data_IF_974800441178
#
_entry.id   IF_974800441178
#
_cell.length_a   1.000
_cell.length_b   1.000
_cell.length_c   1.000
_cell.angle_alpha   90.00
_cell.angle_beta   90.00
_cell.angle_gamma   90.00
#
_symmetry.space_group_name_H-M   'P 1'
#
loop_
_entity.id
_entity.type
_entity.pdbx_description
1 polymer ?
2 non-polymer ?
3 non-polymer ?
#
# COMPACT_ATOMS: atom_id res chain seq x y z
N UNK A 21 39.81 10.89 -24.20
CA UNK A 21 39.94 9.92 -23.12
C UNK A 21 38.62 9.33 -22.66
N UNK A 22 38.65 8.04 -22.36
CA UNK A 22 37.50 7.32 -21.81
C UNK A 22 38.02 6.03 -21.18
N UNK A 23 37.19 5.45 -20.31
CA UNK A 23 37.55 4.22 -19.61
C UNK A 23 36.76 3.02 -20.11
N UNK A 24 37.47 1.89 -20.28
CA UNK A 24 36.87 0.58 -20.49
C UNK A 24 37.32 -0.36 -19.37
N UNK A 25 36.36 -1.09 -18.78
CA UNK A 25 36.62 -2.13 -17.78
C UNK A 25 35.82 -3.39 -18.09
N UNK A 26 36.49 -4.55 -18.09
CA UNK A 26 35.90 -5.79 -18.56
C UNK A 26 36.42 -6.99 -17.76
N UNK A 27 35.65 -8.08 -17.82
CA UNK A 27 35.95 -9.35 -17.16
C UNK A 27 35.63 -9.36 -15.67
N UNK A 28 36.30 -10.28 -14.96
CA UNK A 28 36.02 -10.54 -13.55
C UNK A 28 36.05 -9.25 -12.71
N UNK A 29 36.92 -8.32 -13.06
CA UNK A 29 37.03 -7.06 -12.32
C UNK A 29 35.83 -6.14 -12.53
N UNK A 30 35.20 -6.14 -13.70
CA UNK A 30 33.94 -5.41 -13.85
C UNK A 30 32.79 -6.06 -13.10
N UNK A 31 32.74 -7.38 -13.06
CA UNK A 31 31.73 -8.13 -12.32
C UNK A 31 31.86 -7.95 -10.81
N UNK A 32 33.08 -7.99 -10.29
CA UNK A 32 33.31 -7.66 -8.89
C UNK A 32 32.92 -6.22 -8.55
N UNK A 33 33.25 -5.29 -9.40
CA UNK A 33 32.85 -3.89 -9.20
C UNK A 33 31.33 -3.67 -9.24
N UNK A 34 30.58 -4.48 -9.98
CA UNK A 34 29.11 -4.43 -9.90
C UNK A 34 28.55 -5.05 -8.61
N UNK A 35 29.04 -6.21 -8.22
CA UNK A 35 28.59 -6.85 -6.98
C UNK A 35 28.92 -5.99 -5.76
N UNK A 36 30.05 -5.32 -5.75
CA UNK A 36 30.35 -4.41 -4.65
C UNK A 36 29.44 -3.18 -4.60
N UNK A 37 28.75 -2.84 -5.69
CA UNK A 37 27.71 -1.81 -5.65
C UNK A 37 26.40 -2.33 -5.07
N UNK A 38 25.99 -3.53 -5.44
CA UNK A 38 24.78 -4.13 -4.89
C UNK A 38 24.91 -4.38 -3.38
N UNK A 39 26.00 -4.96 -2.94
CA UNK A 39 26.24 -5.12 -1.50
C UNK A 39 26.45 -3.82 -0.72
N UNK A 40 26.55 -2.67 -1.36
CA UNK A 40 26.50 -1.38 -0.66
C UNK A 40 25.06 -0.88 -0.51
N UNK A 41 24.28 -0.94 -1.58
CA UNK A 41 22.88 -0.51 -1.51
C UNK A 41 22.09 -1.40 -0.56
N UNK A 42 22.36 -2.69 -0.53
CA UNK A 42 21.67 -3.52 0.45
C UNK A 42 22.14 -3.20 1.86
N UNK A 43 23.39 -2.81 2.04
CA UNK A 43 23.92 -2.50 3.37
C UNK A 43 23.27 -1.27 3.97
N UNK A 44 22.90 -0.31 3.13
CA UNK A 44 22.12 0.84 3.61
C UNK A 44 20.74 0.47 4.16
N UNK A 45 20.10 -0.59 3.70
CA UNK A 45 18.73 -0.95 4.09
C UNK A 45 18.63 -2.05 5.12
N UNK A 46 19.59 -2.95 5.21
CA UNK A 46 19.48 -4.14 6.03
C UNK A 46 18.92 -3.94 7.43
N UNK A 47 19.44 -2.98 8.19
CA UNK A 47 19.00 -2.76 9.56
C UNK A 47 17.54 -2.30 9.70
N UNK A 48 16.97 -1.61 8.74
CA UNK A 48 15.59 -1.13 8.86
C UNK A 48 14.55 -2.17 8.51
N UNK A 49 14.93 -3.41 8.34
CA UNK A 49 13.99 -4.47 8.02
C UNK A 49 13.09 -4.68 9.22
N UNK A 50 11.83 -4.32 9.07
CA UNK A 50 10.90 -4.24 10.15
C UNK A 50 10.33 -5.55 10.61
N UNK A 51 9.37 -5.51 11.53
CA UNK A 51 9.09 -4.44 12.49
C UNK A 51 10.18 -4.33 13.49
N UNK A 52 9.94 -3.53 14.52
CA UNK A 52 10.86 -3.47 15.64
C UNK A 52 12.27 -3.19 15.16
N UNK A 53 12.37 -2.35 14.13
CA UNK A 53 13.62 -2.12 13.45
C UNK A 53 14.03 -0.67 13.48
N UNK A 54 15.33 -0.43 13.38
CA UNK A 54 15.94 0.88 13.49
C UNK A 54 15.48 1.81 12.38
N UNK A 55 15.60 3.11 12.62
CA UNK A 55 15.42 4.15 11.62
C UNK A 55 16.73 4.70 11.10
N UNK A 56 16.65 5.50 10.03
CA UNK A 56 17.76 6.24 9.48
C UNK A 56 17.47 7.73 9.52
N UNK A 57 18.52 8.54 9.71
CA UNK A 57 18.43 9.99 9.63
C UNK A 57 18.92 10.52 8.27
N UNK A 58 18.08 11.26 7.54
CA UNK A 58 18.45 11.88 6.28
C UNK A 58 18.46 13.40 6.37
N UNK A 59 19.61 14.00 6.05
CA UNK A 59 19.79 15.45 6.05
C UNK A 59 19.95 15.94 4.61
N UNK A 60 19.20 16.97 4.24
CA UNK A 60 19.26 17.51 2.89
C UNK A 60 20.27 18.68 2.82
N UNK A 61 20.47 19.19 1.59
CA UNK A 61 21.41 20.30 1.34
C UNK A 61 20.99 21.61 1.98
N UNK A 62 19.71 21.75 2.32
CA UNK A 62 19.23 22.97 2.98
C UNK A 62 19.46 22.91 4.48
N UNK A 63 19.52 21.70 5.03
CA UNK A 63 19.69 21.48 6.45
C UNK A 63 18.47 20.97 7.19
N UNK A 64 17.45 20.51 6.47
CA UNK A 64 16.31 19.83 7.07
C UNK A 64 16.67 18.43 7.56
N UNK A 65 16.03 18.02 8.66
CA UNK A 65 16.27 16.73 9.29
C UNK A 65 15.02 15.87 9.12
N UNK A 66 15.20 14.62 8.70
CA UNK A 66 14.10 13.68 8.59
C UNK A 66 14.47 12.31 9.15
N UNK A 67 13.52 11.71 9.87
CA UNK A 67 13.68 10.39 10.45
C UNK A 67 12.70 9.43 9.80
N UNK A 68 13.21 8.32 9.26
CA UNK A 68 12.34 7.41 8.53
C UNK A 68 12.82 5.97 8.62
N UNK A 69 11.88 5.04 8.42
CA UNK A 69 12.15 3.63 8.26
C UNK A 69 11.40 3.07 7.07
N UNK A 70 10.86 3.93 6.22
CA UNK A 70 10.13 3.54 5.01
C UNK A 70 11.07 3.47 3.81
N UNK A 71 11.26 2.26 3.30
CA UNK A 71 12.28 2.01 2.28
C UNK A 71 12.04 2.74 0.97
N UNK A 72 10.80 2.88 0.58
CA UNK A 72 10.46 3.66 -0.60
C UNK A 72 10.80 5.14 -0.42
N UNK A 73 10.83 5.62 0.82
CA UNK A 73 11.28 6.95 1.17
C UNK A 73 12.80 7.08 1.16
N UNK A 74 13.52 6.13 1.76
CA UNK A 74 14.99 6.21 1.83
C UNK A 74 15.60 6.25 0.43
N UNK A 75 15.13 5.40 -0.47
CA UNK A 75 15.66 5.27 -1.82
C UNK A 75 15.44 6.49 -2.72
N UNK A 76 14.64 7.47 -2.30
CA UNK A 76 14.50 8.72 -3.05
C UNK A 76 15.30 9.88 -2.50
N UNK A 77 15.96 9.73 -1.36
CA UNK A 77 16.69 10.80 -0.71
C UNK A 77 18.10 10.42 -0.31
N UNK A 78 18.42 9.14 -0.23
CA UNK A 78 19.78 8.71 -0.49
C UNK A 78 20.11 9.04 -1.94
N UNK A 79 21.39 9.25 -2.21
CA UNK A 79 21.87 9.49 -3.57
C UNK A 79 23.07 8.62 -3.90
N UNK A 80 23.10 8.14 -5.16
CA UNK A 80 23.91 6.99 -5.57
C UNK A 80 24.82 7.34 -6.74
N UNK A 81 26.13 7.20 -6.52
CA UNK A 81 27.15 7.54 -7.51
C UNK A 81 27.36 6.48 -8.58
N UNK A 82 26.94 5.23 -8.37
CA UNK A 82 27.32 4.09 -9.19
C UNK A 82 26.17 3.63 -10.09
N UNK A 83 26.39 3.48 -11.38
CA UNK A 83 25.29 3.24 -12.34
C UNK A 83 24.57 1.90 -12.19
N UNK A 84 25.25 0.84 -11.79
CA UNK A 84 24.58 -0.45 -11.60
C UNK A 84 23.67 -0.42 -10.38
N UNK A 85 24.10 0.24 -9.32
CA UNK A 85 23.21 0.50 -8.21
C UNK A 85 22.01 1.32 -8.64
N UNK A 86 22.23 2.30 -9.52
CA UNK A 86 21.16 3.11 -10.06
C UNK A 86 20.14 2.31 -10.87
N UNK A 87 20.54 1.17 -11.43
CA UNK A 87 19.57 0.23 -12.03
C UNK A 87 18.83 -0.64 -11.00
N UNK A 88 19.55 -1.14 -10.00
CA UNK A 88 18.92 -1.91 -8.93
C UNK A 88 17.85 -1.09 -8.20
N UNK A 89 18.17 0.14 -7.82
CA UNK A 89 17.20 1.00 -7.13
C UNK A 89 15.99 1.28 -8.01
N UNK A 90 16.18 1.46 -9.31
CA UNK A 90 15.07 1.74 -10.22
C UNK A 90 14.11 0.58 -10.32
N UNK A 91 14.62 -0.64 -10.27
CA UNK A 91 13.75 -1.83 -10.21
C UNK A 91 13.01 -1.93 -8.87
N UNK A 92 13.69 -1.72 -7.77
CA UNK A 92 13.02 -1.70 -6.47
C UNK A 92 12.00 -0.57 -6.27
N UNK A 93 12.21 0.59 -6.87
CA UNK A 93 11.20 1.66 -6.89
C UNK A 93 10.02 1.32 -7.80
N UNK A 94 10.29 0.81 -8.99
CA UNK A 94 9.24 0.35 -9.89
C UNK A 94 8.38 -0.72 -9.24
N UNK A 95 9.01 -1.57 -8.44
CA UNK A 95 8.32 -2.56 -7.59
C UNK A 95 7.27 -1.97 -6.65
N UNK A 96 7.45 -0.76 -6.14
CA UNK A 96 6.54 -0.19 -5.14
C UNK A 96 5.22 0.34 -5.71
N UNK A 97 5.19 0.80 -6.97
CA UNK A 97 3.98 1.36 -7.58
C UNK A 97 3.06 0.30 -8.18
N UNK A 98 3.62 -0.84 -8.59
CA UNK A 98 2.80 -1.94 -9.14
C UNK A 98 2.03 -2.63 -8.00
N UNK A 99 2.67 -2.89 -6.86
CA UNK A 99 2.00 -3.64 -5.75
C UNK A 99 1.89 -2.89 -4.41
N UNK A 100 2.79 -1.94 -4.09
CA UNK A 100 2.74 -1.07 -2.88
C UNK A 100 3.48 -1.62 -1.65
N UNK A 101 3.73 -2.93 -1.63
CA UNK A 101 4.48 -3.52 -0.48
C UNK A 101 5.66 -4.31 -1.03
N UNK A 102 6.69 -4.56 -0.21
CA UNK A 102 7.84 -5.33 -0.59
C UNK A 102 8.93 -4.53 -1.27
N UNK A 103 9.18 -3.32 -0.82
CA UNK A 103 10.27 -2.50 -1.34
C UNK A 103 11.61 -2.92 -0.76
N UNK A 104 11.64 -3.29 0.53
CA UNK A 104 12.85 -3.72 1.22
C UNK A 104 13.15 -5.19 1.02
N UNK A 105 12.14 -6.06 1.07
CA UNK A 105 12.38 -7.48 0.84
C UNK A 105 13.04 -7.73 -0.51
N UNK A 106 12.59 -7.03 -1.54
CA UNK A 106 13.17 -7.13 -2.86
C UNK A 106 14.55 -6.51 -3.01
N UNK A 107 15.05 -5.78 -2.03
CA UNK A 107 16.43 -5.35 -2.04
C UNK A 107 17.32 -6.27 -1.19
N UNK A 108 16.83 -6.72 -0.04
CA UNK A 108 17.59 -7.67 0.78
C UNK A 108 17.79 -9.00 0.08
N UNK A 109 16.74 -9.54 -0.51
CA UNK A 109 16.89 -10.79 -1.24
C UNK A 109 17.85 -10.67 -2.40
N UNK A 110 17.81 -9.55 -3.11
CA UNK A 110 18.76 -9.25 -4.19
C UNK A 110 20.15 -8.96 -3.69
N UNK A 111 20.31 -8.67 -2.43
CA UNK A 111 21.63 -8.58 -1.80
C UNK A 111 22.23 -9.93 -1.46
N UNK A 112 21.39 -10.80 -0.91
CA UNK A 112 21.81 -12.17 -0.60
C UNK A 112 22.11 -13.02 -1.84
N UNK A 113 21.30 -12.98 -2.87
CA UNK A 113 21.60 -13.78 -4.08
C UNK A 113 22.89 -13.37 -4.78
N UNK A 114 23.30 -12.13 -4.70
CA UNK A 114 24.60 -11.70 -5.18
C UNK A 114 25.72 -12.10 -4.23
N UNK A 115 25.52 -11.93 -2.93
CA UNK A 115 26.56 -12.31 -1.99
C UNK A 115 26.86 -13.80 -2.09
N UNK A 116 25.85 -14.64 -2.29
CA UNK A 116 26.10 -16.07 -2.50
C UNK A 116 26.57 -16.43 -3.90
N UNK A 117 26.28 -15.64 -4.92
CA UNK A 117 26.93 -15.84 -6.23
C UNK A 117 28.42 -15.64 -6.16
N UNK A 118 28.88 -14.73 -5.31
CA UNK A 118 30.32 -14.54 -5.15
C UNK A 118 31.04 -15.79 -4.64
N UNK A 119 30.39 -16.65 -3.85
CA UNK A 119 31.00 -17.91 -3.44
C UNK A 119 31.10 -18.93 -4.56
N UNK A 120 30.22 -18.88 -5.54
CA UNK A 120 30.29 -19.79 -6.69
C UNK A 120 31.32 -19.33 -7.72
N UNK A 121 31.49 -18.05 -7.91
CA UNK A 121 32.53 -17.61 -8.85
C UNK A 121 33.95 -17.97 -8.41
N UNK A 122 34.25 -18.03 -7.13
CA UNK A 122 35.55 -18.54 -6.68
C UNK A 122 35.78 -20.02 -6.92
N UNK A 123 34.76 -20.78 -7.24
CA UNK A 123 34.95 -22.16 -7.70
C UNK A 123 35.06 -22.23 -9.22
N UNK A 124 35.19 -21.07 -9.87
CA UNK A 124 35.33 -20.88 -11.31
C UNK A 124 34.15 -21.30 -12.16
N UNK A 125 32.96 -21.41 -11.61
CA UNK A 125 31.78 -21.61 -12.45
C UNK A 125 31.57 -20.36 -13.30
N UNK A 126 31.15 -20.55 -14.52
CA UNK A 126 30.84 -19.46 -15.46
C UNK A 126 29.47 -18.86 -15.16
N UNK A 127 29.33 -17.54 -15.22
CA UNK A 127 28.06 -16.85 -14.93
C UNK A 127 26.81 -17.33 -15.63
N UNK A 128 26.90 -17.82 -16.85
CA UNK A 128 25.71 -18.32 -17.54
C UNK A 128 25.23 -19.65 -16.99
N UNK A 129 26.00 -20.33 -16.16
CA UNK A 129 25.48 -21.47 -15.41
C UNK A 129 24.71 -21.02 -14.16
N UNK A 130 25.21 -20.03 -13.44
CA UNK A 130 24.52 -19.47 -12.28
C UNK A 130 23.16 -18.91 -12.66
N UNK A 131 23.12 -18.02 -13.64
CA UNK A 131 21.86 -17.40 -14.06
C UNK A 131 20.85 -18.42 -14.56
N UNK A 132 21.31 -19.49 -15.18
CA UNK A 132 20.43 -20.57 -15.56
C UNK A 132 19.95 -21.34 -14.34
N UNK A 133 20.73 -21.38 -13.27
CA UNK A 133 20.24 -22.01 -12.06
C UNK A 133 19.14 -21.20 -11.38
N UNK A 134 19.39 -19.92 -11.13
CA UNK A 134 18.38 -19.08 -10.47
C UNK A 134 17.06 -19.04 -11.21
N UNK A 135 17.08 -18.79 -12.52
CA UNK A 135 15.83 -18.82 -13.30
C UNK A 135 15.20 -20.20 -13.43
N UNK A 136 15.81 -21.23 -12.87
CA UNK A 136 15.24 -22.57 -12.78
C UNK A 136 14.76 -22.93 -11.38
N UNK A 137 15.19 -22.18 -10.38
CA UNK A 137 14.68 -22.23 -9.01
C UNK A 137 13.45 -21.36 -8.80
N UNK A 138 13.42 -20.18 -9.40
CA UNK A 138 12.32 -19.24 -9.20
C UNK A 138 10.97 -19.78 -9.69
N UNK A 139 10.97 -20.57 -10.74
CA UNK A 139 9.76 -21.25 -11.27
C UNK A 139 9.22 -22.39 -10.40
N UNK A 140 10.03 -23.02 -9.57
CA UNK A 140 9.53 -23.99 -8.59
C UNK A 140 9.15 -23.30 -7.25
N UNK A 141 9.78 -22.18 -6.95
CA UNK A 141 9.34 -21.35 -5.81
C UNK A 141 7.94 -20.76 -6.03
N UNK A 142 7.69 -20.16 -7.19
CA UNK A 142 6.36 -19.59 -7.45
C UNK A 142 5.26 -20.65 -7.47
N UNK A 143 5.53 -21.84 -7.96
CA UNK A 143 4.57 -22.92 -7.79
C UNK A 143 4.35 -23.30 -6.30
N UNK A 144 5.42 -23.37 -5.51
CA UNK A 144 5.28 -23.71 -4.10
C UNK A 144 4.44 -22.71 -3.31
N UNK A 145 4.59 -21.41 -3.57
CA UNK A 145 3.73 -20.43 -2.88
C UNK A 145 2.25 -20.65 -3.18
N UNK A 146 1.91 -20.97 -4.41
CA UNK A 146 0.51 -21.24 -4.73
C UNK A 146 0.03 -22.54 -4.12
N UNK A 147 0.93 -23.45 -3.83
CA UNK A 147 0.51 -24.69 -3.18
C UNK A 147 0.31 -24.53 -1.67
N UNK A 148 1.21 -23.88 -0.95
CA UNK A 148 1.11 -23.85 0.51
C UNK A 148 0.12 -22.82 1.07
N UNK A 149 -0.32 -21.83 0.29
CA UNK A 149 -1.25 -20.81 0.76
C UNK A 149 -2.63 -21.40 1.06
N UNK A 150 -3.47 -20.59 1.75
CA UNK A 150 -4.84 -20.87 2.16
C UNK A 150 -5.81 -19.78 1.73
N UNK A 151 -7.00 -20.15 1.26
CA UNK A 151 -7.97 -19.19 0.73
C UNK A 151 -8.74 -18.42 1.78
N UNK A 152 -9.22 -17.23 1.38
CA UNK A 152 -9.99 -16.35 2.26
C UNK A 152 -11.01 -15.52 1.47
N UNK A 153 -12.14 -15.21 2.11
CA UNK A 153 -13.26 -14.48 1.52
C UNK A 153 -13.75 -13.39 2.47
N UNK A 154 -14.55 -12.46 1.93
CA UNK A 154 -15.08 -11.33 2.70
C UNK A 154 -15.82 -11.77 3.96
N UNK A 155 -16.51 -12.89 3.88
CA UNK A 155 -17.22 -13.43 5.05
C UNK A 155 -16.29 -13.82 6.19
N UNK A 156 -15.04 -14.13 5.87
CA UNK A 156 -14.01 -14.48 6.85
C UNK A 156 -13.37 -13.28 7.54
N UNK A 157 -14.23 -12.40 8.05
CA UNK A 157 -13.92 -11.02 8.46
C UNK A 157 -12.92 -10.95 9.61
N UNK A 158 -12.82 -11.99 10.43
CA UNK A 158 -11.74 -12.11 11.40
C UNK A 158 -10.35 -12.07 10.75
N UNK A 159 -10.18 -12.76 9.63
CA UNK A 159 -8.92 -12.76 8.90
C UNK A 159 -8.65 -11.41 8.26
N UNK A 160 -9.68 -10.76 7.75
CA UNK A 160 -9.58 -9.37 7.28
C UNK A 160 -9.16 -8.41 8.38
N UNK A 161 -9.72 -8.55 9.58
CA UNK A 161 -9.32 -7.76 10.73
C UNK A 161 -7.87 -8.01 11.14
N UNK A 162 -7.45 -9.26 11.17
CA UNK A 162 -6.06 -9.60 11.43
C UNK A 162 -5.08 -9.04 10.39
N UNK A 163 -5.43 -9.06 9.11
CA UNK A 163 -4.59 -8.44 8.07
C UNK A 163 -4.55 -6.92 8.24
N UNK A 164 -5.70 -6.31 8.49
CA UNK A 164 -5.74 -4.87 8.69
C UNK A 164 -4.85 -4.49 9.87
N UNK A 165 -5.02 -5.17 10.99
CA UNK A 165 -4.24 -4.86 12.18
C UNK A 165 -2.75 -5.01 11.93
N UNK A 166 -2.33 -6.08 11.26
CA UNK A 166 -0.90 -6.28 11.00
C UNK A 166 -0.31 -5.16 10.16
N UNK A 167 -1.05 -4.68 9.15
CA UNK A 167 -0.59 -3.58 8.30
C UNK A 167 -0.66 -2.22 9.02
N UNK A 168 -1.63 -2.05 9.93
CA UNK A 168 -1.91 -0.82 10.67
C UNK A 168 -0.92 -0.56 11.82
N UNK A 169 -0.56 -1.58 12.59
CA UNK A 169 0.15 -1.45 13.88
C UNK A 169 1.58 -0.89 13.83
N UNK A 170 2.19 -0.76 15.00
CA UNK A 170 3.53 -0.19 15.28
C UNK A 170 3.69 1.32 15.07
N UNK A 171 2.61 2.08 15.20
CA UNK A 171 2.56 3.56 15.36
C UNK A 171 1.68 3.90 16.57
N UNK A 172 1.64 5.17 16.96
CA UNK A 172 0.76 5.68 18.02
C UNK A 172 -0.72 5.34 17.76
N UNK A 173 -1.20 5.55 16.53
CA UNK A 173 -2.47 4.99 16.08
C UNK A 173 -2.28 3.53 15.72
N UNK A 174 -3.05 2.65 16.37
CA UNK A 174 -2.84 1.20 16.33
C UNK A 174 -4.10 0.53 16.86
N UNK A 175 -4.08 -0.81 16.87
CA UNK A 175 -5.13 -1.59 17.48
C UNK A 175 -5.37 -1.49 18.97
N UNK A 176 -4.60 -0.65 19.66
CA UNK A 176 -5.08 -0.18 20.96
C UNK A 176 -6.37 0.61 20.77
N UNK A 177 -6.47 1.34 19.67
CA UNK A 177 -7.74 1.86 19.15
C UNK A 177 -8.24 0.99 17.99
N UNK A 178 -8.57 -0.27 18.30
CA UNK A 178 -9.07 -1.26 17.33
C UNK A 178 -10.32 -0.83 16.58
N UNK A 179 -11.01 0.22 17.03
CA UNK A 179 -12.02 0.87 16.21
C UNK A 179 -11.51 1.22 14.82
N UNK A 180 -10.24 1.62 14.71
CA UNK A 180 -9.60 1.85 13.42
C UNK A 180 -9.53 0.59 12.52
N UNK A 181 -9.38 -0.58 13.14
CA UNK A 181 -9.35 -1.85 12.41
C UNK A 181 -10.71 -2.25 11.84
N UNK A 182 -11.75 -2.08 12.64
CA UNK A 182 -13.09 -2.34 12.13
C UNK A 182 -13.53 -1.25 11.18
N UNK A 183 -13.06 -0.03 11.41
CA UNK A 183 -13.35 1.09 10.52
C UNK A 183 -12.95 0.76 9.08
N UNK A 184 -11.70 0.34 8.89
CA UNK A 184 -11.19 -0.01 7.56
C UNK A 184 -11.81 -1.29 7.01
N UNK A 185 -12.00 -2.30 7.85
CA UNK A 185 -12.57 -3.57 7.37
C UNK A 185 -13.99 -3.37 6.87
N UNK A 186 -14.83 -2.69 7.65
CA UNK A 186 -16.18 -2.36 7.21
C UNK A 186 -16.17 -1.49 5.95
N UNK A 187 -15.29 -0.50 5.90
CA UNK A 187 -15.26 0.44 4.78
C UNK A 187 -14.99 -0.25 3.43
N UNK A 188 -14.05 -1.20 3.37
CA UNK A 188 -13.88 -1.98 2.13
C UNK A 188 -14.76 -3.23 1.98
N UNK A 189 -15.30 -3.77 3.07
CA UNK A 189 -16.33 -4.79 2.95
C UNK A 189 -17.60 -4.26 2.30
N UNK A 190 -17.88 -2.96 2.45
CA UNK A 190 -18.95 -2.33 1.70
C UNK A 190 -18.66 -2.21 0.20
N UNK A 191 -17.52 -1.63 -0.19
CA UNK A 191 -17.15 -1.53 -1.60
C UNK A 191 -16.53 -2.83 -2.13
N UNK A 192 -17.40 -3.76 -2.50
CA UNK A 192 -17.02 -4.97 -3.23
C UNK A 192 -17.76 -5.09 -4.56
N UNK A 193 -17.01 -4.96 -5.67
CA UNK A 193 -17.48 -5.27 -7.01
C UNK A 193 -17.07 -6.70 -7.36
N UNK A 194 -17.81 -7.32 -8.28
CA UNK A 194 -17.52 -8.68 -8.70
C UNK A 194 -17.16 -8.75 -10.19
N UNK A 195 -15.92 -9.17 -10.46
CA UNK A 195 -15.35 -9.26 -11.80
C UNK A 195 -14.34 -10.39 -11.85
N UNK A 196 -14.29 -11.07 -13.00
CA UNK A 196 -13.39 -12.21 -13.18
C UNK A 196 -13.70 -13.40 -12.31
N UNK A 197 -14.96 -13.56 -11.90
CA UNK A 197 -15.41 -14.51 -10.90
C UNK A 197 -14.79 -14.26 -9.53
N UNK A 198 -14.32 -13.04 -9.30
CA UNK A 198 -13.61 -12.69 -8.08
C UNK A 198 -14.10 -11.30 -7.66
N UNK A 199 -13.80 -10.93 -6.43
CA UNK A 199 -14.08 -9.56 -6.02
C UNK A 199 -13.08 -8.58 -6.62
N UNK A 200 -13.49 -7.32 -6.70
CA UNK A 200 -12.63 -6.25 -7.20
C UNK A 200 -12.91 -4.94 -6.48
N UNK A 201 -11.86 -4.10 -6.32
CA UNK A 201 -11.95 -2.85 -5.59
C UNK A 201 -10.91 -1.90 -6.16
N UNK A 202 -11.14 -0.59 -5.98
CA UNK A 202 -10.08 0.41 -6.06
C UNK A 202 -10.30 1.55 -5.07
N UNK A 203 -9.20 2.22 -4.73
CA UNK A 203 -9.12 3.27 -3.71
C UNK A 203 -9.83 4.57 -4.11
N UNK A 204 -10.14 4.72 -5.40
CA UNK A 204 -10.96 5.82 -5.88
C UNK A 204 -12.38 5.76 -5.37
N UNK A 205 -12.85 4.57 -4.97
CA UNK A 205 -14.20 4.39 -4.48
C UNK A 205 -14.40 4.80 -3.02
N UNK A 206 -13.35 4.93 -2.22
CA UNK A 206 -13.50 5.27 -0.80
C UNK A 206 -12.65 6.49 -0.45
N UNK A 207 -13.27 7.50 0.15
CA UNK A 207 -12.69 8.82 0.38
C UNK A 207 -12.58 9.13 1.87
N UNK A 208 -11.54 9.90 2.24
CA UNK A 208 -11.37 10.45 3.58
C UNK A 208 -11.74 11.92 3.64
N UNK A 209 -11.96 12.41 4.86
CA UNK A 209 -11.99 13.83 5.21
C UNK A 209 -11.15 14.05 6.46
N UNK A 210 -10.28 15.07 6.44
CA UNK A 210 -9.34 15.32 7.53
C UNK A 210 -9.51 16.72 8.10
N UNK A 211 -9.60 16.79 9.44
CA UNK A 211 -9.73 18.05 10.18
C UNK A 211 -9.09 17.90 11.55
N UNK A 212 -8.86 19.05 12.20
CA UNK A 212 -8.18 19.17 13.49
C UNK A 212 -9.13 19.62 14.60
N UNK A 213 -8.87 19.14 15.81
CA UNK A 213 -9.83 19.14 16.88
C UNK A 213 -10.76 17.96 16.82
N UNK A 214 -10.41 16.95 17.61
CA UNK A 214 -11.07 15.66 17.50
C UNK A 214 -10.38 14.66 18.42
N UNK A 215 -10.74 13.40 18.22
CA UNK A 215 -9.99 12.30 18.83
C UNK A 215 -10.01 11.12 17.87
N UNK A 216 -9.01 10.26 18.01
CA UNK A 216 -8.84 9.16 17.08
C UNK A 216 -9.96 8.13 17.19
N UNK A 217 -10.65 8.05 18.33
CA UNK A 217 -11.89 7.30 18.45
C UNK A 217 -13.12 8.10 18.06
N UNK A 218 -12.98 9.42 17.95
CA UNK A 218 -14.03 10.25 17.37
C UNK A 218 -14.09 10.14 15.84
N UNK A 219 -13.03 9.66 15.20
CA UNK A 219 -13.10 9.28 13.80
C UNK A 219 -14.13 8.18 13.58
N UNK A 220 -14.92 8.31 12.50
CA UNK A 220 -16.00 7.38 12.23
C UNK A 220 -16.19 7.19 10.72
N UNK A 221 -16.67 5.99 10.37
CA UNK A 221 -17.29 5.67 9.08
C UNK A 221 -18.75 6.13 9.04
N UNK A 222 -19.33 6.10 7.85
CA UNK A 222 -20.67 6.65 7.62
C UNK A 222 -21.59 5.80 6.75
N UNK A 223 -21.06 5.06 5.78
CA UNK A 223 -21.88 4.55 4.68
C UNK A 223 -22.63 5.67 3.97
N UNK A 224 -21.95 6.80 3.83
CA UNK A 224 -22.49 8.01 3.23
C UNK A 224 -21.32 8.88 2.82
N UNK A 225 -21.64 9.97 2.12
CA UNK A 225 -20.63 10.86 1.56
C UNK A 225 -20.76 12.23 2.21
N UNK A 226 -19.64 12.79 2.65
CA UNK A 226 -19.65 13.81 3.69
C UNK A 226 -18.60 14.87 3.35
N UNK A 227 -18.92 16.13 3.70
CA UNK A 227 -18.00 17.26 3.64
C UNK A 227 -18.10 18.06 4.93
N UNK A 228 -16.95 18.41 5.51
CA UNK A 228 -16.85 19.18 6.75
C UNK A 228 -17.05 20.69 6.48
N UNK A 229 -18.18 21.02 5.85
CA UNK A 229 -18.58 22.40 5.65
C UNK A 229 -19.02 23.05 6.94
N UNK A 230 -18.31 24.11 7.36
CA UNK A 230 -18.73 24.84 8.55
C UNK A 230 -19.95 25.72 8.33
N UNK A 231 -20.44 25.90 7.10
CA UNK A 231 -21.62 26.75 6.90
C UNK A 231 -22.47 26.23 5.74
N UNK A 232 -23.79 26.37 5.90
CA UNK A 232 -24.75 26.45 4.80
C UNK A 232 -25.87 27.41 5.25
N UNK A 233 -26.46 28.08 4.27
CA UNK A 233 -27.17 29.32 4.52
C UNK A 233 -28.43 29.15 5.38
N UNK A 234 -28.67 30.09 6.30
CA UNK A 234 -29.47 29.81 7.51
C UNK A 234 -30.97 29.63 7.30
N UNK A 235 -31.56 30.20 6.25
CA UNK A 235 -32.98 30.00 5.99
C UNK A 235 -33.35 28.69 5.37
N UNK A 236 -32.40 27.99 4.82
CA UNK A 236 -32.66 26.84 3.98
C UNK A 236 -33.07 25.61 4.79
N UNK A 237 -33.88 24.72 4.19
CA UNK A 237 -34.29 23.48 4.84
C UNK A 237 -33.15 22.47 4.98
N UNK A 238 -32.55 22.43 6.17
CA UNK A 238 -31.38 21.61 6.50
C UNK A 238 -31.69 20.10 6.56
N UNK A 239 -32.88 19.65 6.17
CA UNK A 239 -33.13 18.22 5.92
C UNK A 239 -33.89 18.10 4.62
N UNK A 240 -33.35 17.28 3.72
CA UNK A 240 -33.92 17.02 2.40
C UNK A 240 -33.95 15.52 2.15
N UNK A 241 -35.08 15.00 1.66
CA UNK A 241 -35.34 13.56 1.67
C UNK A 241 -35.95 13.07 0.37
N UNK A 242 -35.51 11.88 -0.07
CA UNK A 242 -35.90 11.26 -1.34
C UNK A 242 -35.78 12.24 -2.51
N UNK A 243 -34.54 12.69 -2.73
CA UNK A 243 -34.26 13.99 -3.31
C UNK A 243 -33.34 13.96 -4.53
N UNK A 244 -33.38 15.06 -5.26
CA UNK A 244 -32.66 15.35 -6.50
C UNK A 244 -31.53 16.33 -6.24
N UNK A 245 -30.35 16.05 -6.83
CA UNK A 245 -29.12 16.79 -6.58
C UNK A 245 -28.56 17.32 -7.91
N UNK A 246 -28.14 18.58 -7.89
CA UNK A 246 -27.42 19.20 -9.00
C UNK A 246 -26.01 19.61 -8.60
N UNK A 247 -25.03 19.25 -9.44
CA UNK A 247 -23.61 19.51 -9.25
C UNK A 247 -23.11 20.41 -10.36
N UNK A 248 -22.57 21.58 -10.00
CA UNK A 248 -22.43 22.67 -10.96
C UNK A 248 -21.03 23.24 -10.99
N UNK A 249 -20.47 23.31 -12.20
CA UNK A 249 -19.46 24.30 -12.58
C UNK A 249 -20.08 25.66 -12.87
N UNK A 250 -21.38 25.68 -13.19
CA UNK A 250 -22.22 26.87 -13.12
C UNK A 250 -22.36 27.37 -11.69
N UNK A 268 -23.56 56.07 -15.59
CA UNK A 268 -24.56 55.87 -14.52
C UNK A 268 -25.85 55.12 -14.79
N UNK A 269 -26.65 55.57 -15.77
CA UNK A 269 -27.95 54.92 -16.00
C UNK A 269 -27.79 53.49 -16.51
N UNK A 270 -26.87 53.29 -17.46
CA UNK A 270 -26.58 51.96 -17.98
C UNK A 270 -25.85 51.11 -16.94
N UNK A 271 -25.06 51.75 -16.08
CA UNK A 271 -24.44 51.08 -14.94
C UNK A 271 -25.47 50.51 -13.96
N UNK A 272 -26.53 51.26 -13.68
CA UNK A 272 -27.66 50.73 -12.89
C UNK A 272 -28.38 49.59 -13.60
N UNK A 273 -28.63 49.73 -14.90
CA UNK A 273 -29.22 48.64 -15.69
C UNK A 273 -28.35 47.36 -15.72
N UNK A 274 -27.03 47.49 -15.82
CA UNK A 274 -26.11 46.35 -15.68
C UNK A 274 -26.07 45.76 -14.27
N UNK A 275 -26.11 46.61 -13.25
CA UNK A 275 -26.15 46.17 -11.85
C UNK A 275 -27.42 45.36 -11.55
N UNK A 276 -28.56 45.84 -12.00
CA UNK A 276 -29.80 45.06 -11.92
C UNK A 276 -29.73 43.76 -12.72
N UNK A 277 -29.23 43.81 -13.95
CA UNK A 277 -29.11 42.61 -14.78
C UNK A 277 -28.27 41.51 -14.11
N UNK A 278 -27.22 41.91 -13.39
CA UNK A 278 -26.45 40.97 -12.54
C UNK A 278 -27.17 40.53 -11.27
N UNK A 279 -28.07 41.34 -10.73
CA UNK A 279 -28.89 40.88 -9.60
C UNK A 279 -30.01 39.92 -10.03
N UNK A 280 -30.62 40.13 -11.20
CA UNK A 280 -31.53 39.16 -11.80
C UNK A 280 -30.86 37.84 -12.16
N UNK A 281 -29.57 37.85 -12.51
CA UNK A 281 -28.84 36.57 -12.68
C UNK A 281 -28.76 35.73 -11.39
N UNK A 282 -28.96 36.34 -10.23
CA UNK A 282 -29.16 35.57 -8.98
C UNK A 282 -30.47 34.78 -8.98
N UNK A 283 -31.59 35.42 -9.29
CA UNK A 283 -32.87 34.73 -9.51
C UNK A 283 -32.84 33.71 -10.67
N UNK A 284 -32.00 33.89 -11.69
CA UNK A 284 -31.81 32.87 -12.74
C UNK A 284 -31.29 31.51 -12.25
N UNK A 285 -30.69 31.45 -11.06
CA UNK A 285 -30.41 30.16 -10.41
C UNK A 285 -31.71 29.46 -10.00
N UNK A 286 -32.61 30.19 -9.34
CA UNK A 286 -33.92 29.63 -9.04
C UNK A 286 -34.65 29.30 -10.35
N UNK A 287 -34.67 30.23 -11.29
CA UNK A 287 -35.35 30.03 -12.57
C UNK A 287 -34.95 28.70 -13.25
N UNK A 288 -33.68 28.35 -13.21
CA UNK A 288 -33.21 27.10 -13.82
C UNK A 288 -33.23 25.88 -12.91
N UNK A 289 -33.31 26.06 -11.59
CA UNK A 289 -33.62 24.95 -10.69
C UNK A 289 -35.09 24.52 -10.80
N UNK A 290 -36.00 25.48 -10.83
CA UNK A 290 -37.42 25.17 -11.06
C UNK A 290 -37.64 24.52 -12.42
N UNK A 291 -36.83 24.85 -13.42
CA UNK A 291 -36.84 24.18 -14.71
C UNK A 291 -36.42 22.71 -14.66
N UNK A 292 -35.93 22.22 -13.51
CA UNK A 292 -35.52 20.82 -13.41
C UNK A 292 -35.89 20.15 -12.09
N UNK A 293 -36.39 20.89 -11.10
CA UNK A 293 -36.87 20.32 -9.84
C UNK A 293 -35.86 19.83 -8.83
N UNK A 294 -34.62 20.31 -8.89
CA UNK A 294 -33.57 19.88 -7.98
C UNK A 294 -33.81 20.44 -6.57
N UNK A 295 -33.41 19.67 -5.56
CA UNK A 295 -33.63 20.02 -4.15
C UNK A 295 -32.39 20.61 -3.48
N UNK A 296 -31.20 20.08 -3.74
CA UNK A 296 -29.95 20.62 -3.21
C UNK A 296 -29.00 20.84 -4.39
N UNK A 297 -28.32 21.99 -4.39
CA UNK A 297 -27.62 22.48 -5.57
C UNK A 297 -26.28 23.07 -5.17
N UNK A 298 -25.20 22.38 -5.55
CA UNK A 298 -23.82 22.65 -5.17
C UNK A 298 -23.10 23.29 -6.36
N UNK A 299 -22.43 24.43 -6.13
CA UNK A 299 -21.75 25.14 -7.20
C UNK A 299 -20.32 25.49 -6.83
N UNK A 300 -19.44 25.36 -7.82
CA UNK A 300 -17.99 25.40 -7.63
C UNK A 300 -17.49 26.68 -6.97
N UNK A 301 -17.71 27.84 -7.61
CA UNK A 301 -17.28 29.09 -7.00
C UNK A 301 -17.98 30.28 -7.66
N UNK A 306 -25.90 38.01 -2.63
CA UNK A 306 -26.76 36.99 -2.04
C UNK A 306 -28.17 37.02 -2.64
N UNK A 307 -28.75 35.81 -2.76
CA UNK A 307 -30.19 35.64 -2.98
C UNK A 307 -30.73 34.36 -2.33
N UNK A 308 -30.02 33.82 -1.33
CA UNK A 308 -30.33 32.54 -0.67
C UNK A 308 -31.66 32.53 0.08
N UNK A 309 -32.17 33.68 0.48
CA UNK A 309 -33.53 33.79 1.04
C UNK A 309 -34.62 33.40 0.04
N UNK A 310 -34.43 33.66 -1.25
CA UNK A 310 -35.40 33.30 -2.28
C UNK A 310 -35.29 31.82 -2.66
N UNK A 311 -34.07 31.29 -2.67
CA UNK A 311 -33.86 29.85 -2.75
C UNK A 311 -34.49 29.12 -1.56
N UNK A 312 -34.29 29.65 -0.34
CA UNK A 312 -34.94 29.08 0.84
C UNK A 312 -36.47 29.18 0.76
N UNK A 313 -36.99 30.29 0.23
CA UNK A 313 -38.43 30.40 0.02
C UNK A 313 -38.92 29.31 -0.93
N UNK A 317 -31.78 23.91 -1.04
CA UNK A 317 -30.57 24.02 -0.24
C UNK A 317 -29.38 24.27 -1.17
N UNK A 318 -28.64 25.35 -0.89
CA UNK A 318 -27.46 25.75 -1.64
C UNK A 318 -26.18 25.50 -0.85
N UNK A 319 -25.18 24.93 -1.53
CA UNK A 319 -23.83 24.79 -1.01
C UNK A 319 -22.88 25.74 -1.73
N UNK A 320 -22.25 26.61 -0.94
CA UNK A 320 -21.61 27.83 -1.43
C UNK A 320 -20.49 27.56 -2.45
N UNK A 321 -19.71 26.50 -2.25
CA UNK A 321 -18.44 26.39 -2.96
C UNK A 321 -18.07 24.92 -3.08
N UNK A 325 -12.78 18.30 -8.39
CA UNK A 325 -12.48 16.92 -8.01
C UNK A 325 -13.41 16.36 -6.93
N UNK A 326 -14.08 17.21 -6.18
CA UNK A 326 -15.11 16.78 -5.24
C UNK A 326 -16.50 16.74 -5.84
N UNK A 327 -16.78 17.65 -6.77
CA UNK A 327 -17.96 17.52 -7.63
C UNK A 327 -17.94 16.22 -8.42
N UNK A 328 -16.76 15.78 -8.87
CA UNK A 328 -16.59 14.46 -9.48
C UNK A 328 -16.90 13.31 -8.52
N UNK A 329 -16.51 13.42 -7.26
CA UNK A 329 -16.85 12.42 -6.25
C UNK A 329 -18.35 12.41 -5.94
N UNK A 330 -18.95 13.58 -5.81
CA UNK A 330 -20.39 13.67 -5.64
C UNK A 330 -21.11 13.09 -6.85
N UNK A 331 -20.64 13.34 -8.06
CA UNK A 331 -21.24 12.75 -9.24
C UNK A 331 -21.16 11.23 -9.22
N UNK A 332 -20.02 10.67 -8.81
CA UNK A 332 -19.84 9.23 -8.72
C UNK A 332 -20.71 8.60 -7.62
N UNK A 333 -21.01 9.34 -6.57
CA UNK A 333 -21.95 8.85 -5.56
C UNK A 333 -23.40 9.00 -6.01
N UNK A 334 -23.78 10.20 -6.45
CA UNK A 334 -25.15 10.55 -6.77
C UNK A 334 -25.61 10.00 -8.11
N UNK A 335 -24.70 9.55 -8.97
CA UNK A 335 -25.08 9.23 -10.34
C UNK A 335 -25.40 10.42 -11.21
N UNK A 336 -25.15 11.64 -10.72
CA UNK A 336 -25.36 12.85 -11.50
C UNK A 336 -24.20 13.13 -12.44
N UNK A 337 -24.19 14.35 -12.94
CA UNK A 337 -23.11 14.88 -13.76
C UNK A 337 -22.87 16.33 -13.39
N UNK A 338 -21.60 16.74 -13.46
CA UNK A 338 -21.24 18.15 -13.25
C UNK A 338 -21.60 18.95 -14.50
N UNK A 344 -28.40 24.52 -19.47
CA UNK A 344 -28.34 23.20 -20.11
C UNK A 344 -29.07 22.10 -19.34
N UNK A 345 -29.60 22.39 -18.15
CA UNK A 345 -30.09 21.36 -17.23
C UNK A 345 -31.18 20.45 -17.81
N UNK A 349 -29.51 14.74 -16.27
CA UNK A 349 -28.21 15.15 -15.73
C UNK A 349 -28.14 15.16 -14.20
N UNK A 350 -29.26 15.28 -13.51
CA UNK A 350 -29.28 15.28 -12.05
C UNK A 350 -28.88 13.94 -11.43
N UNK A 351 -28.32 14.03 -10.21
CA UNK A 351 -28.12 12.90 -9.33
C UNK A 351 -29.21 12.78 -8.26
N UNK A 352 -29.20 11.64 -7.55
CA UNK A 352 -30.28 11.31 -6.63
C UNK A 352 -29.72 10.74 -5.34
N UNK A 353 -30.37 11.09 -4.21
CA UNK A 353 -29.99 10.52 -2.92
C UNK A 353 -31.19 10.48 -1.98
N UNK A 354 -31.17 9.48 -1.09
CA UNK A 354 -32.25 9.27 -0.12
C UNK A 354 -32.32 10.32 0.98
N UNK A 355 -31.19 10.87 1.42
CA UNK A 355 -31.21 11.88 2.47
C UNK A 355 -30.03 12.84 2.29
N UNK A 356 -30.26 14.11 2.63
CA UNK A 356 -29.21 15.12 2.80
C UNK A 356 -29.46 15.91 4.07
N UNK A 357 -28.40 16.14 4.85
CA UNK A 357 -28.53 16.83 6.13
C UNK A 357 -27.29 17.68 6.38
N UNK A 358 -27.51 18.69 7.23
CA UNK A 358 -26.38 19.50 7.74
C UNK A 358 -26.54 19.38 9.27
N UNK A 359 -25.47 19.17 10.01
CA UNK A 359 -25.49 18.93 11.44
C UNK A 359 -24.19 19.40 12.11
N UNK A 360 -24.31 19.79 13.38
CA UNK A 360 -23.15 19.93 14.25
C UNK A 360 -22.57 18.57 14.58
N UNK A 364 -17.56 21.30 15.89
CA UNK A 364 -17.65 21.90 14.56
C UNK A 364 -18.93 21.46 13.85
N UNK A 365 -19.08 21.88 12.59
CA UNK A 365 -20.31 21.73 11.83
C UNK A 365 -20.02 21.06 10.49
N UNK A 366 -21.01 20.32 9.97
CA UNK A 366 -20.79 19.44 8.81
C UNK A 366 -22.06 19.26 7.98
N UNK A 367 -21.84 18.81 6.74
CA UNK A 367 -22.89 18.44 5.78
C UNK A 367 -22.72 16.99 5.33
N UNK A 368 -23.85 16.26 5.24
CA UNK A 368 -23.88 14.83 4.94
C UNK A 368 -24.82 14.51 3.79
N UNK A 369 -24.39 13.59 2.92
CA UNK A 369 -25.25 12.94 1.94
C UNK A 369 -25.33 11.44 2.24
N UNK A 370 -26.55 10.92 2.33
CA UNK A 370 -26.77 9.53 2.72
C UNK A 370 -27.75 8.84 1.78
N UNK A 371 -27.41 7.62 1.39
CA UNK A 371 -28.16 6.82 0.41
C UNK A 371 -28.16 7.33 -1.00
N UNK A 372 -27.03 7.86 -1.48
CA UNK A 372 -26.87 8.25 -2.87
C UNK A 372 -27.00 7.06 -3.82
N UNK A 373 -27.39 7.39 -5.06
CA UNK A 373 -27.82 6.42 -6.08
C UNK A 373 -26.84 5.26 -6.26
N UNK A 374 -25.53 5.55 -6.24
CA UNK A 374 -24.52 4.50 -6.25
C UNK A 374 -24.22 4.01 -4.84
N UNK A 375 -24.58 2.77 -4.50
CA UNK A 375 -24.36 2.24 -3.15
C UNK A 375 -22.93 1.79 -2.86
N UNK A 376 -22.08 1.67 -3.86
CA UNK A 376 -20.69 1.24 -3.71
C UNK A 376 -19.72 2.41 -3.57
N UNK A 377 -20.12 3.44 -2.84
CA UNK A 377 -19.26 4.56 -2.49
C UNK A 377 -19.40 4.88 -1.01
N UNK A 378 -18.28 5.16 -0.34
CA UNK A 378 -18.23 5.39 1.10
C UNK A 378 -17.23 6.51 1.39
N UNK A 379 -17.53 7.33 2.41
CA UNK A 379 -16.57 8.24 3.02
C UNK A 379 -16.36 7.96 4.50
N UNK A 380 -15.13 8.22 4.95
CA UNK A 380 -14.71 8.22 6.34
C UNK A 380 -14.11 9.56 6.70
N UNK A 381 -14.27 9.96 7.96
CA UNK A 381 -13.76 11.21 8.49
C UNK A 381 -12.81 10.98 9.65
N UNK A 382 -11.61 11.55 9.54
CA UNK A 382 -10.63 11.64 10.63
C UNK A 382 -10.64 13.04 11.22
N UNK A 383 -10.98 13.15 12.51
CA UNK A 383 -10.75 14.36 13.29
C UNK A 383 -9.82 14.05 14.45
N UNK A 384 -8.69 14.76 14.51
CA UNK A 384 -7.73 14.58 15.58
C UNK A 384 -7.34 15.88 16.23
N UNK A 385 -6.94 15.79 17.50
CA UNK A 385 -6.62 16.98 18.30
C UNK A 385 -5.36 17.71 17.87
N UNK A 386 -4.50 17.08 17.09
CA UNK A 386 -3.30 17.72 16.58
C UNK A 386 -3.06 17.29 15.14
N UNK A 387 -2.40 18.17 14.40
CA UNK A 387 -2.08 17.95 12.99
C UNK A 387 -1.13 16.77 12.75
N UNK A 388 -0.12 16.63 13.61
CA UNK A 388 0.88 15.56 13.47
C UNK A 388 0.26 14.17 13.53
N UNK A 389 -0.79 13.99 14.33
CA UNK A 389 -1.51 12.72 14.39
C UNK A 389 -2.27 12.44 13.10
N UNK A 390 -3.11 13.39 12.67
CA UNK A 390 -3.96 13.23 11.50
C UNK A 390 -3.16 12.97 10.23
N UNK A 391 -2.09 13.73 10.01
CA UNK A 391 -1.34 13.65 8.76
C UNK A 391 -0.54 12.36 8.58
N UNK A 392 -0.12 11.71 9.66
CA UNK A 392 0.45 10.36 9.51
C UNK A 392 -0.61 9.26 9.62
N UNK A 393 -1.71 9.50 10.31
CA UNK A 393 -2.79 8.54 10.38
C UNK A 393 -3.41 8.27 9.01
N UNK A 394 -3.51 9.29 8.16
CA UNK A 394 -3.91 9.03 6.78
C UNK A 394 -2.94 8.06 6.08
N UNK A 395 -1.65 8.28 6.25
CA UNK A 395 -0.55 7.54 5.63
C UNK A 395 -0.42 6.11 6.14
N UNK A 396 -0.94 5.85 7.33
CA UNK A 396 -1.13 4.51 7.88
C UNK A 396 -2.45 3.86 7.46
N UNK A 397 -3.56 4.56 7.64
CA UNK A 397 -4.91 4.02 7.48
C UNK A 397 -5.25 3.67 6.04
N UNK A 398 -4.91 4.52 5.08
CA UNK A 398 -5.09 4.18 3.66
C UNK A 398 -4.11 3.14 3.13
N UNK A 399 -2.95 2.99 3.72
CA UNK A 399 -2.06 1.88 3.39
C UNK A 399 -2.54 0.55 3.98
N UNK A 400 -3.21 0.59 5.11
CA UNK A 400 -3.88 -0.59 5.67
C UNK A 400 -5.04 -1.01 4.79
N UNK A 401 -5.91 -0.08 4.45
CA UNK A 401 -6.99 -0.37 3.51
C UNK A 401 -6.45 -0.87 2.16
N UNK A 402 -5.42 -0.24 1.61
CA UNK A 402 -4.76 -0.70 0.39
C UNK A 402 -3.92 -1.97 0.53
N UNK A 403 -3.91 -2.59 1.70
CA UNK A 403 -3.44 -3.96 1.92
C UNK A 403 -4.59 -4.96 1.97
N UNK A 404 -5.68 -4.56 2.60
CA UNK A 404 -6.89 -5.38 2.54
C UNK A 404 -7.31 -5.56 1.08
N UNK A 405 -7.25 -4.49 0.29
CA UNK A 405 -7.49 -4.61 -1.15
C UNK A 405 -6.54 -5.58 -1.88
N UNK A 406 -5.31 -5.77 -1.40
CA UNK A 406 -4.39 -6.76 -2.00
C UNK A 406 -4.71 -8.18 -1.59
N UNK A 407 -5.40 -8.36 -0.48
CA UNK A 407 -5.97 -9.67 -0.22
C UNK A 407 -7.21 -9.88 -1.08
N UNK A 408 -8.15 -8.94 -1.07
CA UNK A 408 -9.43 -9.13 -1.73
C UNK A 408 -9.31 -9.26 -3.25
N UNK A 409 -8.34 -8.59 -3.87
CA UNK A 409 -8.09 -8.79 -5.29
C UNK A 409 -7.55 -10.17 -5.64
N UNK A 410 -7.09 -10.98 -4.69
CA UNK A 410 -6.59 -12.30 -5.03
C UNK A 410 -6.62 -13.12 -3.73
N UNK A 411 -7.54 -14.06 -3.66
CA UNK A 411 -8.05 -14.63 -2.42
C UNK A 411 -7.18 -15.66 -1.72
N UNK A 412 -5.86 -15.48 -1.73
CA UNK A 412 -4.95 -16.34 -0.99
C UNK A 412 -4.25 -15.53 0.10
N UNK A 413 -3.87 -16.18 1.20
CA UNK A 413 -3.09 -15.53 2.24
C UNK A 413 -2.05 -16.50 2.79
N UNK A 414 -0.92 -15.96 3.24
CA UNK A 414 0.20 -16.74 3.77
C UNK A 414 0.77 -16.11 5.03
N UNK A 415 1.29 -16.96 5.92
CA UNK A 415 1.82 -16.51 7.20
C UNK A 415 3.07 -15.64 7.04
N UNK A 416 3.19 -14.69 7.94
CA UNK A 416 4.38 -13.86 8.04
C UNK A 416 5.52 -14.52 8.77
N UNK A 417 6.34 -13.71 9.42
CA UNK A 417 7.28 -14.16 10.41
C UNK A 417 8.37 -15.08 9.91
N UNK A 418 8.52 -15.18 8.60
CA UNK A 418 9.47 -16.15 8.11
C UNK A 418 8.99 -17.57 8.00
N UNK A 419 7.70 -17.79 8.02
CA UNK A 419 7.15 -19.14 7.88
C UNK A 419 7.17 -19.65 6.45
N UNK A 420 7.02 -18.76 5.46
CA UNK A 420 7.07 -19.14 4.04
C UNK A 420 8.48 -19.55 3.60
N UNK A 421 9.48 -18.75 3.95
CA UNK A 421 10.85 -19.00 3.53
C UNK A 421 11.32 -20.41 3.84
N UNK A 422 10.96 -20.94 4.99
CA UNK A 422 11.42 -22.27 5.38
C UNK A 422 10.63 -23.42 4.75
N UNK A 423 9.45 -23.20 4.20
CA UNK A 423 8.88 -24.23 3.34
C UNK A 423 9.50 -24.21 1.94
N UNK A 424 9.78 -23.03 1.42
CA UNK A 424 10.48 -22.94 0.14
C UNK A 424 11.87 -23.55 0.23
N UNK A 425 12.60 -23.24 1.27
CA UNK A 425 13.92 -23.82 1.46
C UNK A 425 13.93 -25.32 1.72
N UNK A 426 12.78 -25.95 1.92
CA UNK A 426 12.67 -27.41 1.87
C UNK A 426 12.37 -27.92 0.47
N UNK A 427 11.44 -27.31 -0.23
CA UNK A 427 11.12 -27.77 -1.58
C UNK A 427 12.35 -27.71 -2.49
N UNK A 428 13.10 -26.62 -2.47
CA UNK A 428 14.31 -26.53 -3.29
C UNK A 428 15.32 -27.62 -2.97
N UNK A 429 15.62 -27.86 -1.72
CA UNK A 429 16.60 -28.90 -1.40
C UNK A 429 16.13 -30.32 -1.68
N UNK A 430 14.84 -30.52 -1.86
CA UNK A 430 14.36 -31.80 -2.39
C UNK A 430 14.34 -31.87 -3.93
N UNK A 431 14.17 -30.75 -4.60
CA UNK A 431 14.18 -30.65 -6.06
C UNK A 431 15.59 -30.65 -6.66
N UNK A 432 16.57 -30.05 -6.00
CA UNK A 432 17.93 -29.92 -6.56
C UNK A 432 18.60 -31.21 -7.02
N UNK A 433 18.54 -32.33 -6.31
CA UNK A 433 19.10 -33.59 -6.83
C UNK A 433 18.56 -34.05 -8.18
N UNK A 434 17.40 -33.60 -8.61
CA UNK A 434 16.94 -34.00 -9.95
C UNK A 434 17.68 -33.24 -11.05
N UNK A 435 18.18 -32.04 -10.78
CA UNK A 435 18.82 -31.25 -11.83
C UNK A 435 20.28 -31.66 -12.04
N UNK A 436 20.96 -32.14 -11.00
CA UNK A 436 22.13 -32.98 -11.20
C UNK A 436 23.45 -32.38 -11.67
N UNK A 437 23.46 -31.46 -12.61
CA UNK A 437 24.70 -30.90 -13.12
C UNK A 437 25.30 -29.85 -12.22
N UNK A 438 26.21 -29.05 -12.79
CA UNK A 438 26.71 -27.86 -12.10
C UNK A 438 25.58 -26.96 -11.62
N UNK A 439 24.47 -26.96 -12.34
CA UNK A 439 23.26 -26.23 -11.95
C UNK A 439 22.75 -26.60 -10.56
N UNK A 440 23.04 -27.80 -10.08
CA UNK A 440 22.67 -28.17 -8.71
C UNK A 440 23.30 -27.25 -7.66
N UNK A 441 24.53 -26.83 -7.84
CA UNK A 441 25.14 -25.89 -6.89
C UNK A 441 24.50 -24.50 -6.92
N UNK A 442 23.96 -24.07 -8.05
CA UNK A 442 23.25 -22.80 -8.11
C UNK A 442 21.88 -22.84 -7.45
N UNK A 443 21.14 -23.94 -7.52
CA UNK A 443 19.86 -24.03 -6.81
C UNK A 443 20.08 -24.12 -5.31
N UNK A 444 21.00 -24.93 -4.84
CA UNK A 444 21.25 -24.98 -3.40
C UNK A 444 21.84 -23.68 -2.91
N UNK A 445 22.58 -22.96 -3.72
CA UNK A 445 22.99 -21.61 -3.36
C UNK A 445 21.84 -20.60 -3.39
N UNK A 446 20.73 -20.90 -4.03
CA UNK A 446 19.50 -20.10 -3.90
C UNK A 446 18.78 -20.33 -2.59
N UNK A 447 18.61 -21.58 -2.20
CA UNK A 447 17.97 -21.92 -0.93
C UNK A 447 18.70 -21.34 0.27
N UNK A 448 20.01 -21.43 0.32
CA UNK A 448 20.77 -20.77 1.39
C UNK A 448 20.60 -19.26 1.41
N UNK A 449 20.21 -18.63 0.32
CA UNK A 449 20.01 -17.18 0.28
C UNK A 449 18.60 -16.73 0.67
N UNK A 450 17.59 -17.59 0.58
CA UNK A 450 16.26 -17.33 1.14
C UNK A 450 16.19 -17.55 2.66
N UNK A 451 16.77 -18.62 3.20
CA UNK A 451 16.86 -18.77 4.66
C UNK A 451 17.65 -17.62 5.26
N UNK A 452 18.67 -17.16 4.57
CA UNK A 452 19.49 -16.03 4.94
C UNK A 452 18.73 -14.74 5.04
N UNK A 453 17.48 -14.72 4.64
CA UNK A 453 16.62 -13.57 4.94
C UNK A 453 16.12 -13.51 6.37
N UNK A 454 15.68 -14.62 6.97
CA UNK A 454 15.08 -14.56 8.32
C UNK A 454 16.11 -14.45 9.43
N UNK A 455 17.38 -14.68 9.14
CA UNK A 455 18.41 -14.20 10.05
C UNK A 455 18.36 -12.68 10.19
N UNK A 456 18.19 -11.95 9.09
CA UNK A 456 18.08 -10.49 9.16
C UNK A 456 16.82 -10.04 9.87
N UNK A 457 15.88 -10.94 10.08
CA UNK A 457 14.73 -10.66 10.92
C UNK A 457 14.95 -11.00 12.38
N UNK A 458 15.64 -12.10 12.68
CA UNK A 458 15.96 -12.48 14.06
C UNK A 458 17.10 -11.63 14.63
N UNK A 459 18.15 -11.45 13.86
CA UNK A 459 19.30 -10.64 14.25
C UNK A 459 18.90 -9.24 14.63
N UNK A 460 17.80 -8.77 14.11
CA UNK A 460 17.30 -7.43 14.27
C UNK A 460 16.47 -7.24 15.53
N UNK A 461 15.90 -8.29 16.09
CA UNK A 461 15.10 -8.19 17.31
C UNK A 461 15.88 -8.60 18.55
N UNK A 462 17.21 -8.58 18.48
CA UNK A 462 18.10 -8.87 19.59
C UNK A 462 18.44 -10.34 19.83
N UNK A 463 17.82 -11.25 19.13
CA UNK A 463 18.04 -12.66 19.37
C UNK A 463 19.40 -13.09 18.85
N UNK A 464 19.79 -14.28 19.25
CA UNK A 464 20.92 -15.02 18.69
C UNK A 464 20.53 -15.70 17.40
N UNK A 465 21.08 -15.29 16.26
CA UNK A 465 20.49 -15.67 14.97
C UNK A 465 20.58 -17.15 14.57
N UNK A 466 21.70 -17.81 14.81
CA UNK A 466 21.91 -19.15 14.27
C UNK A 466 21.04 -20.19 14.97
N UNK A 467 21.07 -20.21 16.29
CA UNK A 467 20.23 -21.16 16.99
C UNK A 467 18.74 -20.94 16.68
N UNK A 468 18.31 -19.70 16.59
CA UNK A 468 16.90 -19.40 16.30
C UNK A 468 16.56 -19.58 14.83
N UNK A 469 17.54 -19.87 13.99
CA UNK A 469 17.28 -20.51 12.71
C UNK A 469 17.16 -22.04 12.81
N UNK A 470 18.11 -22.68 13.48
CA UNK A 470 18.15 -24.14 13.59
C UNK A 470 16.92 -24.72 14.27
N UNK A 471 16.40 -24.05 15.29
CA UNK A 471 15.15 -24.47 15.91
C UNK A 471 13.97 -24.46 14.93
N UNK A 472 13.86 -23.42 14.12
CA UNK A 472 12.79 -23.40 13.13
C UNK A 472 12.95 -24.48 12.08
N UNK A 473 14.15 -24.71 11.61
CA UNK A 473 14.33 -25.74 10.58
C UNK A 473 14.03 -27.12 11.13
N UNK A 474 14.48 -27.42 12.34
CA UNK A 474 14.12 -28.67 12.98
C UNK A 474 12.61 -28.79 13.22
N UNK A 475 11.94 -27.72 13.64
CA UNK A 475 10.48 -27.80 13.80
C UNK A 475 9.77 -28.06 12.48
N UNK A 476 10.32 -27.63 11.35
CA UNK A 476 9.71 -27.95 10.06
C UNK A 476 10.06 -29.32 9.52
N UNK A 477 11.05 -30.01 10.06
CA UNK A 477 11.23 -31.39 9.62
C UNK A 477 10.18 -32.33 10.20
N UNK A 478 9.54 -31.96 11.29
CA UNK A 478 8.34 -32.67 11.68
C UNK A 478 7.21 -32.42 10.68
N UNK A 479 6.26 -33.35 10.66
CA UNK A 479 5.07 -33.21 9.86
C UNK A 479 4.18 -32.07 10.38
N UNK A 480 3.28 -31.62 9.50
CA UNK A 480 2.39 -30.43 9.62
C UNK A 480 3.25 -29.24 10.07
N UNK A 481 2.87 -28.50 11.11
CA UNK A 481 3.68 -27.41 11.66
C UNK A 481 4.01 -26.31 10.67
N UNK A 482 3.46 -26.34 9.46
CA UNK A 482 3.93 -25.46 8.38
C UNK A 482 3.80 -23.97 8.67
N UNK A 483 3.05 -23.55 9.69
CA UNK A 483 2.97 -22.15 10.05
C UNK A 483 3.84 -21.67 11.21
N UNK A 484 4.73 -22.49 11.76
CA UNK A 484 5.66 -22.01 12.78
C UNK A 484 6.68 -21.02 12.24
N UNK A 485 6.88 -19.92 12.98
CA UNK A 485 7.79 -18.87 12.61
C UNK A 485 8.22 -18.08 13.83
N UNK A 486 9.00 -17.04 13.59
CA UNK A 486 9.43 -16.12 14.63
C UNK A 486 8.34 -15.17 15.08
N UNK A 487 8.02 -15.21 16.36
CA UNK A 487 7.51 -14.05 17.04
C UNK A 487 8.68 -13.10 17.32
N UNK A 488 8.37 -11.81 17.47
CA UNK A 488 9.39 -10.80 17.73
C UNK A 488 9.16 -10.01 19.00
N UNK A 489 8.11 -10.31 19.72
CA UNK A 489 7.85 -9.70 21.00
C UNK A 489 8.12 -10.67 22.12
N UNK A 490 8.57 -11.88 21.78
CA UNK A 490 9.22 -12.80 22.68
C UNK A 490 10.07 -13.69 21.79
N UNK A 491 11.27 -14.05 22.27
CA UNK A 491 12.27 -14.72 21.43
C UNK A 491 11.99 -16.14 20.94
N UNK A 492 10.92 -16.80 21.38
CA UNK A 492 10.75 -18.16 20.93
C UNK A 492 9.81 -18.27 19.72
N UNK A 493 10.01 -19.30 18.91
CA UNK A 493 9.05 -19.64 17.86
C UNK A 493 7.65 -19.91 18.37
N UNK A 494 6.67 -19.44 17.61
CA UNK A 494 5.24 -19.61 17.87
C UNK A 494 4.51 -19.77 16.56
N UNK A 495 3.30 -20.32 16.63
CA UNK A 495 2.43 -20.52 15.47
C UNK A 495 1.86 -19.21 14.96
N UNK A 496 2.27 -18.82 13.75
CA UNK A 496 1.92 -17.52 13.16
C UNK A 496 0.48 -17.37 12.73
N UNK A 497 -0.25 -18.44 12.48
CA UNK A 497 -1.66 -18.26 12.16
C UNK A 497 -2.51 -17.96 13.40
N UNK A 498 -2.26 -18.66 14.49
CA UNK A 498 -2.99 -18.37 15.72
C UNK A 498 -2.57 -17.03 16.33
N UNK A 499 -1.31 -16.62 16.17
CA UNK A 499 -1.01 -15.23 16.49
C UNK A 499 -1.61 -14.23 15.53
N UNK A 500 -2.10 -14.67 14.36
CA UNK A 500 -2.74 -13.75 13.44
C UNK A 500 -1.85 -12.82 12.65
N UNK A 501 -0.66 -13.25 12.26
CA UNK A 501 0.29 -12.44 11.51
C UNK A 501 0.30 -12.89 10.05
N UNK A 502 -0.34 -12.14 9.15
CA UNK A 502 -0.63 -12.64 7.80
C UNK A 502 -0.26 -11.57 6.78
N UNK A 503 0.19 -12.00 5.60
CA UNK A 503 0.30 -11.11 4.45
C UNK A 503 -0.17 -11.75 3.15
N UNK A 504 -0.59 -10.93 2.20
CA UNK A 504 -1.09 -11.44 0.93
C UNK A 504 -0.02 -11.99 -0.01
N UNK A 505 -0.35 -13.13 -0.64
CA UNK A 505 0.58 -13.87 -1.50
C UNK A 505 1.16 -13.04 -2.65
N UNK A 506 0.36 -12.18 -3.26
CA UNK A 506 0.82 -11.34 -4.36
C UNK A 506 2.03 -10.47 -4.01
N UNK A 507 2.17 -10.07 -2.76
CA UNK A 507 3.33 -9.30 -2.34
C UNK A 507 4.59 -10.15 -2.19
N UNK A 508 4.45 -11.39 -1.76
CA UNK A 508 5.62 -12.27 -1.74
C UNK A 508 6.04 -12.65 -3.14
N UNK A 509 5.10 -13.00 -4.02
CA UNK A 509 5.48 -13.31 -5.39
C UNK A 509 6.22 -12.16 -6.06
N UNK A 510 5.75 -10.93 -5.87
CA UNK A 510 6.48 -9.78 -6.42
C UNK A 510 7.85 -9.58 -5.78
N UNK A 511 8.03 -9.93 -4.51
CA UNK A 511 9.36 -9.85 -3.91
C UNK A 511 10.34 -10.84 -4.53
N UNK A 512 9.93 -12.09 -4.68
CA UNK A 512 10.78 -13.12 -5.29
C UNK A 512 11.12 -12.77 -6.74
N UNK A 513 10.13 -12.37 -7.53
CA UNK A 513 10.34 -12.10 -8.94
C UNK A 513 11.16 -10.83 -9.20
N UNK A 514 10.96 -9.76 -8.45
CA UNK A 514 11.77 -8.56 -8.65
C UNK A 514 13.19 -8.70 -8.10
N UNK A 515 13.44 -9.62 -7.17
CA UNK A 515 14.83 -9.88 -6.77
C UNK A 515 15.58 -10.70 -7.82
N UNK A 516 14.99 -11.77 -8.32
CA UNK A 516 15.65 -12.57 -9.36
C UNK A 516 15.89 -11.78 -10.65
N UNK A 517 14.91 -10.98 -11.07
CA UNK A 517 15.07 -10.03 -12.18
C UNK A 517 16.14 -8.97 -11.92
N UNK A 518 16.35 -8.53 -10.69
CA UNK A 518 17.38 -7.52 -10.47
C UNK A 518 18.79 -8.11 -10.43
N UNK A 519 18.99 -9.28 -9.82
CA UNK A 519 20.33 -9.89 -9.73
C UNK A 519 20.81 -10.47 -11.07
N UNK A 520 19.93 -11.08 -11.86
CA UNK A 520 20.30 -11.60 -13.19
C UNK A 520 20.54 -10.53 -14.23
N UNK A 521 20.39 -9.28 -13.87
CA UNK A 521 20.84 -8.15 -14.66
C UNK A 521 22.15 -7.55 -14.17
N UNK A 522 22.60 -7.89 -12.97
CA UNK A 522 23.90 -7.45 -12.44
C UNK A 522 24.97 -8.47 -12.74
N UNK A 523 24.69 -9.75 -12.54
CA UNK A 523 25.40 -10.73 -13.34
C UNK A 523 25.01 -10.50 -14.80
N UNK A 524 25.70 -11.17 -15.71
CA UNK A 524 25.38 -11.02 -17.12
C UNK A 524 25.60 -9.59 -17.61
N UNK A 525 26.44 -8.82 -16.92
CA UNK A 525 27.09 -7.66 -17.52
C UNK A 525 28.60 -7.90 -17.52
N UNK A 526 29.16 -7.99 -18.71
CA UNK A 526 30.56 -8.30 -18.94
C UNK A 526 31.47 -7.09 -18.90
N UNK A 527 31.06 -5.94 -19.41
CA UNK A 527 32.02 -4.89 -19.73
C UNK A 527 31.33 -3.54 -19.62
N UNK A 528 32.08 -2.53 -19.20
CA UNK A 528 31.58 -1.16 -19.07
C UNK A 528 32.36 -0.23 -19.98
N UNK A 529 31.64 0.48 -20.85
CA UNK A 529 32.21 1.46 -21.75
C UNK A 529 31.53 2.81 -21.53
N UNK A 530 32.31 3.88 -21.63
CA UNK A 530 31.80 5.24 -21.62
C UNK A 530 32.48 6.04 -22.74
N UNK A 531 31.87 7.16 -23.11
CA UNK A 531 32.37 7.95 -24.24
C UNK A 531 31.97 9.42 -24.13
#
# INVERSE_FOLDING_TARGET
MATATVATTPEGIPVIILKEGSSRTYGKEALRANIAAVKAIEEALKSTYGPRGMDKMLVDSLGDITITNDGATILDKMDLQHPTGKLLVQIAKGQDEETADGTKTAVILAGELAKKAEDLLYKEIHPTIIVSGYKKAEEIALKTIQEIAQPVTINDTDVLRKVALTSLGSKAVAGAREYLADLVVKAVAQVAELRGDKWYVDLDNVQIVKKHGGSVNDTQLVYGIVVDKEVVHPGMPKRIENAKIALLDASLEVEKPELDAEIRINDPTQMHKFLEEEENILKEKVDKIAATGANVVICQKGIDEVAQHYLAKKGILAVRRAKKSDLEKLARATGGRVISNIDELTSQDLGYAALVEERKVGEDKMVFVEGAKNPKSVSILIRGGLERVVDETERALRDALGTVADVIRDGRAVAGGGAVEIEIAKRLRKYAPQVGGKEQLAIEAYANAIEGLIMILAENAGLDPIDKLMQLRSLHENETNKWYGLNLFTGNPEDMWKLGVIEPALVKMNAVKAATEAVTLVLRIDDIVAAGKKSGSEPSGKKEKDKEEKSSED
#
